data_IF_031146651981
#
_entry.id   IF_031146651981
#
_cell.length_a   1.000
_cell.length_b   1.000
_cell.length_c   1.000
_cell.angle_alpha   90.00
_cell.angle_beta   90.00
_cell.angle_gamma   90.00
#
_symmetry.space_group_name_H-M   'P 1'
#
loop_
_entity.id
_entity.type
_entity.pdbx_description
1 polymer ?
#
# COMPACT_ATOMS: atom_id res chain seq x y z
N UNK A 1 7.62 9.75 18.84
CA UNK A 1 8.31 9.56 17.40
C UNK A 1 9.66 10.26 17.47
N UNK A 2 10.65 9.54 17.28
CA UNK A 2 11.85 9.92 17.21
C UNK A 2 11.62 11.15 16.41
N UNK A 3 13.24 12.83 17.17
CA UNK A 3 12.29 13.91 16.12
C UNK A 3 12.85 13.73 14.42
N UNK A 4 14.09 12.81 14.20
CA UNK A 4 14.33 13.13 13.06
C UNK A 4 13.72 12.33 11.66
N UNK A 5 12.45 11.56 12.47
CA UNK A 5 11.35 10.24 11.85
C UNK A 5 10.28 11.38 11.43
N UNK A 6 9.92 12.20 12.41
CA UNK A 6 8.80 12.74 12.50
C UNK A 6 9.02 13.96 11.17
N UNK A 7 10.24 14.92 11.31
CA UNK A 7 10.95 15.68 10.27
C UNK A 7 10.70 14.85 8.56
N UNK A 8 10.98 13.46 8.52
CA UNK A 8 11.16 12.82 7.71
C UNK A 8 9.55 12.54 6.68
N UNK A 9 8.81 12.01 7.75
CA UNK A 9 7.56 11.67 7.56
C UNK A 9 6.95 12.81 7.38
N UNK A 10 6.89 14.63 7.61
CA UNK A 10 6.60 15.38 6.92
C UNK A 10 6.91 16.02 5.51
N UNK A 11 8.36 15.36 5.65
CA UNK A 11 8.63 15.75 4.10
C UNK A 11 7.92 14.87 3.29
N UNK A 12 7.57 13.65 3.39
CA UNK A 12 6.80 12.13 2.69
C UNK A 12 5.68 12.84 2.55
N UNK A 13 4.72 13.19 3.52
CA UNK A 13 3.64 14.05 3.31
C UNK A 13 3.37 14.93 2.42
N UNK A 14 4.68 15.68 2.88
CA UNK A 14 4.11 17.20 1.62
C UNK A 14 4.43 16.33 0.09
N UNK A 15 5.46 15.54 -0.18
CA UNK A 15 5.59 14.86 -1.46
C UNK A 15 4.31 14.03 -1.52
N UNK A 16 3.54 13.36 -1.02
CA UNK A 16 2.23 12.85 -1.36
C UNK A 16 1.09 13.66 -1.49
N UNK A 17 1.57 15.18 -1.06
CA UNK A 17 0.25 16.08 -1.30
C UNK A 17 0.19 16.46 -2.72
N UNK A 18 1.60 17.01 -3.06
CA UNK A 18 1.95 17.82 -3.97
C UNK A 18 1.77 16.88 -5.34
N UNK A 19 1.77 15.69 -5.32
CA UNK A 19 1.20 14.51 -6.55
C UNK A 19 -0.21 14.24 -5.98
N UNK A 20 -0.88 15.02 -6.03
CA UNK A 20 -2.59 14.87 -5.01
C UNK A 20 -2.79 13.20 -4.66
N UNK A 21 -1.68 12.71 -4.38
CA UNK A 21 -2.45 11.13 -3.47
C UNK A 21 -3.08 11.09 -2.18
N UNK A 22 -2.84 12.35 -1.77
CA UNK A 22 -3.39 12.18 -0.40
C UNK A 22 -4.17 13.70 -0.68
N UNK A 23 -5.19 13.86 0.09
CA UNK A 23 -6.24 14.81 0.26
C UNK A 23 -6.10 15.87 1.87
N UNK A 24 -6.01 16.63 2.49
CA UNK A 24 -6.42 17.06 3.80
C UNK A 24 -7.97 16.95 3.97
N UNK A 25 -8.63 16.57 5.42
CA UNK A 25 -10.01 16.31 5.40
C UNK A 25 -10.55 16.72 6.89
N UNK A 26 -11.10 17.47 7.09
CA UNK A 26 -11.41 18.07 8.26
C UNK A 26 -12.79 17.00 8.68
N UNK A 27 -12.58 16.87 10.20
CA UNK A 27 -13.55 15.68 10.75
C UNK A 27 -13.64 14.50 10.33
N UNK A 28 -12.60 13.48 10.64
CA UNK A 28 -12.77 12.68 9.87
C UNK A 28 -13.37 11.70 10.70
N UNK A 29 -14.54 10.18 9.98
CA UNK A 29 -15.41 9.48 11.03
C UNK A 29 -14.25 8.31 11.09
N UNK A 30 -13.19 8.13 10.86
CA UNK A 30 -12.43 7.01 10.59
C UNK A 30 -10.93 7.71 10.39
N UNK A 31 -9.55 7.30 11.93
CA UNK A 31 -8.46 7.26 11.60
C UNK A 31 -8.14 6.38 11.98
N UNK A 32 -6.62 6.23 11.32
CA UNK A 32 -6.15 4.77 11.50
C UNK A 32 -4.52 5.78 12.08
N UNK A 33 -3.58 4.82 12.33
CA UNK A 33 -2.28 5.48 12.77
C UNK A 33 -1.27 5.07 11.46
N UNK A 34 -0.61 6.11 11.36
CA UNK A 34 0.52 6.10 10.66
C UNK A 34 1.69 5.13 10.85
N UNK A 35 2.13 4.39 10.33
CA UNK A 35 3.54 3.69 10.37
C UNK A 35 4.55 4.05 9.39
N UNK A 36 5.58 5.00 10.12
CA UNK A 36 7.02 5.42 9.16
C UNK A 36 7.69 4.00 9.34
N UNK A 37 8.16 3.33 8.05
CA UNK A 37 9.09 2.26 7.72
C UNK A 37 10.52 2.52 6.76
N UNK A 38 11.54 2.63 7.35
CA UNK A 38 12.58 2.62 6.72
C UNK A 38 13.03 1.78 5.15
N UNK A 39 12.97 1.70 4.38
CA UNK A 39 13.20 1.12 3.09
C UNK A 39 14.89 0.49 3.30
N UNK A 40 14.94 -0.54 2.54
CA UNK A 40 16.77 -1.01 2.66
C UNK A 40 17.32 -0.16 1.84
N UNK A 41 16.75 0.94 0.60
CA UNK A 41 17.31 1.99 0.12
C UNK A 41 17.77 3.27 0.56
N UNK A 42 17.20 3.45 1.83
CA UNK A 42 17.18 4.24 3.15
C UNK A 42 16.29 5.32 2.60
N UNK A 43 15.62 5.66 1.91
CA UNK A 43 13.99 5.97 1.94
C UNK A 43 13.04 5.68 2.94
N UNK A 44 12.52 6.61 3.31
CA UNK A 44 11.07 6.49 4.66
C UNK A 44 9.96 5.89 3.44
N UNK A 45 9.45 5.01 3.81
CA UNK A 45 7.54 4.66 3.27
C UNK A 45 6.64 5.41 4.53
N UNK A 46 5.41 5.84 4.14
CA UNK A 46 4.65 5.82 5.31
C UNK A 46 3.60 5.14 4.81
N UNK A 47 3.19 3.76 5.77
CA UNK A 47 1.99 2.97 5.91
C UNK A 47 1.32 3.33 6.67
N UNK A 48 -0.05 2.77 6.97
CA UNK A 48 -1.16 3.07 7.19
C UNK A 48 -1.94 1.85 7.84
N UNK A 49 -1.79 1.51 9.59
CA UNK A 49 -2.08 0.50 9.78
C UNK A 49 -4.03 0.12 9.35
N UNK A 50 -4.09 -0.28 8.55
CA UNK A 50 -5.17 -0.60 7.98
C UNK A 50 -6.54 -2.31 8.89
N UNK A 51 -5.58 -2.49 10.50
CA UNK A 51 -6.59 -3.38 10.80
C UNK A 51 -8.04 -3.38 11.17
N UNK A 52 -8.29 -2.03 12.05
CA UNK A 52 -9.54 -2.01 12.07
C UNK A 52 -10.40 -1.95 11.03
N UNK A 53 -9.96 -1.09 9.90
CA UNK A 53 -10.48 -1.07 8.72
C UNK A 53 -10.67 -2.17 7.72
N UNK A 54 -9.23 -3.01 7.83
CA UNK A 54 -9.88 -4.61 7.11
C UNK A 54 -10.75 -5.25 8.37
N UNK A 55 -10.86 -5.17 9.40
CA UNK A 55 -11.98 -5.94 10.16
C UNK A 55 -13.66 -5.69 10.02
N UNK A 56 -13.45 -4.37 9.77
CA UNK A 56 -15.13 -3.73 9.44
C UNK A 56 -15.17 -4.30 8.13
N UNK A 57 -14.07 -3.93 7.04
CA UNK A 57 -14.89 -4.38 5.91
C UNK A 57 -14.82 -5.83 5.72
N UNK A 58 -16.07 -5.92 4.64
CA UNK A 58 -16.50 -7.47 4.63
C UNK A 58 -15.44 -8.14 3.20
N UNK A 59 -14.87 -9.23 3.66
CA UNK A 59 -14.07 -10.12 2.35
C UNK A 59 -14.10 -10.05 0.85
N UNK A 60 -13.71 -9.91 0.04
CA UNK A 60 -13.79 -9.91 -1.31
C UNK A 60 -13.84 -11.27 -1.57
N UNK A 61 -15.23 -11.55 -2.61
CA UNK A 61 -15.07 -12.91 -2.78
C UNK A 61 -14.52 -13.14 -4.50
N UNK A 62 -13.68 -12.61 -4.99
CA UNK A 62 -12.67 -12.83 -6.03
C UNK A 62 -11.55 -13.35 -5.44
N UNK A 63 -11.83 -14.82 -5.75
CA UNK A 63 -9.97 -16.30 -5.83
C UNK A 63 -9.44 -15.28 -6.62
N UNK A 64 -7.95 -15.35 -6.29
CA UNK A 64 -7.14 -15.85 -7.52
C UNK A 64 -7.09 -16.87 -7.76
N UNK A 65 -6.67 -17.02 -9.11
CA UNK A 65 -6.99 -18.47 -9.66
C UNK A 65 -5.73 -18.97 -9.13
N UNK A 66 -5.70 -20.50 -9.12
CA UNK A 66 -4.65 -21.49 -8.49
C UNK A 66 -3.51 -21.47 -9.09
N UNK A 67 -2.30 -21.82 -8.38
CA UNK A 67 -1.22 -21.12 -9.45
C UNK A 67 -1.57 -22.60 -10.65
N UNK A 68 -1.67 -23.48 -10.25
CA UNK A 68 -2.15 -24.85 -11.52
C UNK A 68 -2.86 -24.28 -12.09
N UNK A 69 -3.99 -23.31 -12.04
CA UNK A 69 -4.71 -23.13 -12.97
C UNK A 69 -4.23 -22.02 -14.32
N UNK A 70 -3.24 -21.12 -13.27
CA UNK A 70 -2.53 -20.21 -14.16
C UNK A 70 -1.22 -21.06 -14.59
N UNK A 71 -0.80 -21.72 -14.53
CA UNK A 71 0.44 -22.54 -15.51
C UNK A 71 -0.11 -23.21 -16.65
N UNK A 72 -1.61 -24.20 -16.07
CA UNK A 72 -2.07 -24.62 -17.40
C UNK A 72 -2.83 -23.91 -18.41
N UNK A 73 -3.22 -22.80 -17.84
CA UNK A 73 -3.83 -21.31 -19.16
C UNK A 73 -2.52 -20.86 -19.39
N UNK A 74 -1.30 -20.86 -19.30
CA UNK A 74 -0.38 -20.36 -20.05
C UNK A 74 0.64 -21.76 -20.94
N UNK A 75 0.48 -22.97 -20.14
CA UNK A 75 0.63 -23.82 -21.26
C UNK A 75 0.74 -23.58 -22.33
N UNK A 76 1.52 -24.64 -23.42
CA UNK A 76 1.91 -24.25 -25.21
C UNK A 76 1.81 -23.21 -25.53
N UNK A 77 2.29 -21.64 -25.06
CA UNK A 77 2.87 -20.74 -25.08
C UNK A 77 4.08 -20.36 -25.63
N UNK A 78 4.90 -19.98 -27.00
CA UNK A 78 6.00 -20.01 -27.09
C UNK A 78 6.76 -19.12 -26.89
N UNK A 79 5.96 -17.68 -25.63
CA UNK A 79 6.32 -16.60 -24.62
C UNK A 79 5.40 -16.07 -24.15
N UNK A 80 5.99 -15.51 -23.01
CA UNK A 80 5.48 -15.21 -21.61
C UNK A 80 5.74 -13.94 -21.32
N UNK A 81 5.31 -12.76 -21.42
CA UNK A 81 5.49 -11.40 -20.76
C UNK A 81 4.76 -10.81 -19.89
N UNK A 82 5.59 -10.62 -18.56
CA UNK A 82 4.97 -10.44 -17.46
C UNK A 82 4.71 -8.60 -17.26
N UNK A 83 3.83 -8.33 -17.15
CA UNK A 83 3.66 -6.84 -16.38
C UNK A 83 3.60 -6.61 -15.33
N UNK A 84 4.35 -5.41 -14.44
CA UNK A 84 4.08 -5.15 -13.04
C UNK A 84 2.88 -4.23 -13.04
#
# INVERSE_FOLDING_TARGET
MHPRIALLVKEELQRLLSVSFILPIDYPQWISNIVPVTKATGGLRICTDFWDLNLACPKDDFPLPSIDQLVDLTAGHEMLSLMD
#
